data_IF_142102200754
#
_entry.id   IF_142102200754
#
_cell.length_a   1.000
_cell.length_b   1.000
_cell.length_c   1.000
_cell.angle_alpha   90.00
_cell.angle_beta   90.00
_cell.angle_gamma   90.00
#
_symmetry.space_group_name_H-M   'P 1'
#
loop_
_entity.id
_entity.type
_entity.pdbx_description
1 polymer ?
#
# COMPACT_ATOMS: atom_id res chain seq x y z
N UNK A 1 -24.83 7.27 -15.51
CA UNK A 1 -23.85 6.86 -14.88
C UNK A 1 -23.23 5.55 -14.99
N UNK A 2 -23.65 4.83 -15.66
CA UNK A 2 -23.00 3.42 -16.02
C UNK A 2 -22.01 3.54 -17.31
N UNK A 3 -22.16 4.69 -17.65
CA UNK A 3 -20.80 5.26 -18.91
C UNK A 3 -19.65 5.62 -17.97
N UNK A 4 -19.48 5.99 -16.88
CA UNK A 4 -18.56 6.37 -16.06
C UNK A 4 -17.89 5.20 -15.64
N UNK A 5 -18.79 4.19 -15.03
CA UNK A 5 -18.43 2.67 -14.45
C UNK A 5 -17.41 1.86 -15.38
N UNK A 6 -18.57 1.87 -16.27
CA UNK A 6 -17.52 1.39 -17.91
C UNK A 6 -16.04 1.91 -17.73
N UNK A 7 -16.13 2.86 -18.07
CA UNK A 7 -14.60 3.57 -18.51
C UNK A 7 -13.59 3.48 -17.26
N UNK A 8 -13.87 3.78 -16.32
CA UNK A 8 -13.14 2.90 -15.72
C UNK A 8 -12.68 1.86 -15.10
N UNK A 9 -13.58 1.00 -15.70
CA UNK A 9 -13.00 -0.49 -15.51
C UNK A 9 -12.61 -1.23 -16.67
N UNK A 10 -12.59 -0.19 -18.07
CA UNK A 10 -12.19 -0.34 -19.04
C UNK A 10 -9.94 0.34 -18.68
N UNK A 11 -10.21 1.56 -18.37
CA UNK A 11 -9.05 2.15 -17.99
C UNK A 11 -8.40 1.03 -16.53
N UNK A 12 -8.93 0.64 -16.03
CA UNK A 12 -7.91 -0.70 -14.83
C UNK A 12 -7.63 -1.64 -15.97
N UNK A 13 -8.60 -2.14 -16.17
CA UNK A 13 -8.40 -3.30 -17.72
C UNK A 13 -6.58 -2.94 -18.46
N UNK A 14 -6.79 -1.80 -18.82
CA UNK A 14 -5.52 -1.22 -19.99
C UNK A 14 -4.45 -0.68 -19.18
N UNK A 15 -4.83 -0.12 -17.64
CA UNK A 15 -3.16 0.45 -17.77
C UNK A 15 -2.86 -0.36 -15.76
N UNK A 16 -3.72 -1.22 -15.36
CA UNK A 16 -3.50 -1.87 -14.64
C UNK A 16 -3.48 -3.21 -13.64
N UNK A 17 -4.43 -4.12 -15.14
CA UNK A 17 -4.61 -5.50 -15.23
C UNK A 17 -3.29 -5.95 -16.19
N UNK A 18 -3.40 -5.49 -17.59
CA UNK A 18 -2.80 -6.00 -18.83
C UNK A 18 -1.37 -5.87 -18.64
N UNK A 19 -0.86 -7.19 -18.41
CA UNK A 19 0.15 -7.82 -18.30
C UNK A 19 1.03 -8.46 -16.70
N UNK A 20 -0.47 -7.83 -15.89
CA UNK A 20 -0.21 -8.30 -14.39
C UNK A 20 -0.98 -9.63 -14.01
N UNK A 21 -2.23 -9.20 -14.44
CA UNK A 21 -3.42 -10.30 -13.92
C UNK A 21 -4.59 -10.30 -14.95
N UNK A 22 -4.29 -11.72 -16.10
CA UNK A 22 -5.14 -11.98 -17.39
C UNK A 22 -6.05 -12.15 -16.71
N UNK A 23 -6.64 -12.92 -15.64
CA UNK A 23 -7.80 -12.71 -14.85
C UNK A 23 -8.66 -11.16 -14.53
N UNK A 24 -8.27 -10.35 -13.71
CA UNK A 24 -8.64 -9.25 -13.74
C UNK A 24 -8.53 -8.55 -14.85
N UNK A 25 -7.96 -8.55 -16.23
CA UNK A 25 -8.13 -7.75 -17.38
C UNK A 25 -9.42 -8.36 -17.86
N UNK A 26 -9.31 -9.66 -18.23
CA UNK A 26 -10.71 -10.29 -18.78
C UNK A 26 -12.39 -10.09 -17.95
N UNK A 27 -11.91 -9.71 -16.77
CA UNK A 27 -13.19 -9.82 -16.17
C UNK A 27 -13.53 -8.38 -15.93
N UNK A 28 -12.50 -7.68 -16.12
CA UNK A 28 -12.86 -5.99 -16.03
C UNK A 28 -13.69 -5.25 -17.45
N UNK A 29 -12.70 -5.81 -18.49
CA UNK A 29 -13.45 -5.75 -19.78
C UNK A 29 -14.69 -6.57 -19.83
N UNK A 30 -15.42 -7.70 -19.32
CA UNK A 30 -16.15 -8.13 -19.03
C UNK A 30 -17.41 -7.12 -18.80
N UNK A 31 -16.96 -6.90 -17.33
CA UNK A 31 -17.85 -6.07 -16.27
C UNK A 31 -18.56 -4.54 -16.99
N UNK A 32 -17.21 -3.72 -17.74
CA UNK A 32 -17.48 -2.99 -18.62
C UNK A 32 -18.70 -2.86 -20.21
N UNK A 33 -18.97 -4.13 -20.42
CA UNK A 33 -20.09 -4.51 -21.24
C UNK A 33 -21.49 -5.06 -20.69
N UNK A 34 -20.75 -5.78 -19.37
CA UNK A 34 -22.35 -6.39 -18.85
C UNK A 34 -22.98 -5.45 -17.85
N UNK A 35 -24.31 -5.21 -18.38
CA UNK A 35 -25.50 -4.70 -18.00
C UNK A 35 -25.62 -4.64 -17.08
N UNK A 36 -25.73 -5.89 -16.33
CA UNK A 36 -26.11 -6.59 -14.96
C UNK A 36 -25.20 -6.36 -14.10
N UNK A 37 -23.41 -6.09 -14.36
CA UNK A 37 -22.78 -5.79 -13.28
C UNK A 37 -22.81 -3.76 -12.98
N UNK A 38 -22.81 -3.18 -14.34
CA UNK A 38 -23.18 -2.14 -14.23
C UNK A 38 -24.14 -1.58 -13.38
N UNK A 39 -25.27 -2.17 -13.83
CA UNK A 39 -26.64 -2.43 -13.28
C UNK A 39 -26.27 -1.98 -11.32
N UNK A 40 -25.62 -3.23 -11.25
CA UNK A 40 -25.33 -3.56 -9.81
C UNK A 40 -24.32 -2.26 -8.86
N UNK A 41 -23.21 -2.04 -9.91
CA UNK A 41 -22.25 -1.02 -9.36
C UNK A 41 -23.23 0.49 -9.37
N UNK A 42 -24.00 0.44 -10.04
CA UNK A 42 -25.03 2.30 -10.21
C UNK A 42 -25.70 2.15 -8.76
N UNK A 43 -26.28 0.83 -8.05
CA UNK A 43 -26.86 0.92 -6.80
C UNK A 43 -25.45 1.59 -5.57
N UNK A 44 -24.16 1.26 -5.69
CA UNK A 44 -22.97 1.53 -4.72
C UNK A 44 -23.14 2.78 -4.59
N UNK A 45 -22.80 3.96 -3.83
CA UNK A 45 -21.78 4.28 -3.86
C UNK A 45 -20.43 4.87 -4.23
N UNK A 46 -20.35 6.23 -5.04
CA UNK A 46 -19.26 6.20 -6.17
C UNK A 46 -17.91 5.49 -5.94
N UNK A 47 -17.38 5.70 -4.71
CA UNK A 47 -16.45 4.87 -4.02
C UNK A 47 -16.34 3.50 -3.46
N UNK A 48 -17.19 3.00 -3.63
CA UNK A 48 -17.54 1.91 -3.77
C UNK A 48 -17.96 0.75 -5.09
N UNK A 49 -17.56 1.75 -6.10
CA UNK A 49 -17.31 0.94 -7.61
C UNK A 49 -16.00 0.89 -7.95
N UNK A 50 -15.10 0.46 -7.45
CA UNK A 50 -13.72 0.40 -7.66
C UNK A 50 -13.71 -1.16 -8.25
N UNK A 51 -13.15 -1.37 -9.13
CA UNK A 51 -12.64 -2.79 -9.34
C UNK A 51 -12.21 -3.36 -8.78
N UNK A 52 -11.22 -2.89 -7.97
CA UNK A 52 -10.30 -3.86 -6.73
C UNK A 52 -10.96 -4.89 -5.78
N UNK A 53 -12.01 -3.80 -5.69
CA UNK A 53 -12.73 -3.82 -4.53
C UNK A 53 -14.12 -4.95 -5.09
N UNK A 54 -14.88 -4.83 -5.79
CA UNK A 54 -15.63 -5.38 -6.87
C UNK A 54 -14.80 -7.24 -7.05
N UNK A 55 -13.93 -7.36 -7.60
CA UNK A 55 -13.14 -8.17 -7.29
C UNK A 55 -12.93 -9.36 -6.05
N UNK A 56 -12.27 -8.43 -5.31
CA UNK A 56 -12.03 -8.86 -4.33
C UNK A 56 -13.60 -9.52 -2.76
N UNK A 57 -14.59 -8.48 -3.15
CA UNK A 57 -15.68 -8.75 -2.71
C UNK A 57 -16.36 -10.18 -3.18
N UNK A 58 -16.37 -10.12 -4.44
CA UNK A 58 -17.13 -11.14 -5.33
C UNK A 58 -16.04 -13.07 -4.71
N UNK A 59 -15.08 -12.50 -4.80
CA UNK A 59 -13.96 -13.71 -4.32
C UNK A 59 -14.20 -13.77 -2.67
N UNK A 60 -14.49 -13.22 -2.17
CA UNK A 60 -15.02 -12.93 -0.80
C UNK A 60 -15.96 -14.04 -0.56
N UNK A 61 -17.20 -13.37 -1.46
CA UNK A 61 -18.05 -14.13 -1.24
C UNK A 61 -18.41 -15.79 -2.22
N UNK A 62 -18.00 -16.11 -2.72
CA UNK A 62 -18.08 -17.23 -4.25
C UNK A 62 -16.63 -17.66 -4.34
N UNK A 63 -15.56 -17.45 -3.93
CA UNK A 63 -14.41 -17.82 -4.15
C UNK A 63 -13.26 -17.67 -5.58
N UNK A 64 -12.32 -17.98 -5.89
CA UNK A 64 -11.62 -17.82 -7.10
C UNK A 64 -12.67 -17.47 -8.29
N UNK A 65 -13.19 -16.72 -8.62
CA UNK A 65 -13.80 -16.41 -10.07
C UNK A 65 -12.83 -16.17 -11.48
N UNK A 66 -12.68 -16.78 -12.19
CA UNK A 66 -11.56 -16.47 -13.75
C UNK A 66 -12.41 -16.25 -14.98
N UNK A 67 -13.77 -16.42 -14.75
CA UNK A 67 -14.41 -16.71 -16.50
C UNK A 67 -16.06 -15.56 -16.05
N UNK A 68 -15.88 -14.71 -17.25
CA UNK A 68 -16.95 -13.88 -17.20
C UNK A 68 -18.93 -14.18 -17.19
N UNK A 69 -18.65 -15.90 -17.52
CA UNK A 69 -20.52 -16.01 -17.11
C UNK A 69 -20.73 -16.25 -15.85
N UNK A 70 -19.45 -16.71 -15.17
CA UNK A 70 -19.70 -17.45 -13.54
C UNK A 70 -19.74 -16.02 -13.03
N UNK A 71 -18.55 -15.19 -12.94
CA UNK A 71 -18.96 -13.56 -12.37
C UNK A 71 -20.31 -12.95 -12.63
N UNK A 72 -20.55 -12.86 -13.64
CA UNK A 72 -22.68 -12.71 -13.81
C UNK A 72 -23.07 -13.47 -13.01
N UNK A 73 -23.10 -14.77 -13.02
CA UNK A 73 -24.70 -15.62 -12.02
C UNK A 73 -23.94 -15.07 -10.98
N UNK A 74 -22.79 -15.12 -10.08
CA UNK A 74 -22.42 -13.94 -8.89
C UNK A 74 -23.07 -12.95 -8.76
N UNK A 75 -22.97 -11.78 -9.51
CA UNK A 75 -24.32 -10.69 -9.38
C UNK A 75 -25.15 -11.05 -9.35
N UNK A 76 -25.71 -11.65 -10.26
CA UNK A 76 -27.23 -12.05 -10.55
C UNK A 76 -27.94 -12.44 -9.17
N UNK A 77 -27.15 -13.30 -8.70
CA UNK A 77 -27.51 -14.58 -7.91
C UNK A 77 -27.49 -14.31 -6.40
N UNK A 78 -26.26 -13.46 -6.05
CA UNK A 78 -25.44 -12.93 -4.59
C UNK A 78 -25.39 -11.34 -4.89
N UNK A 79 -25.75 -10.72 -5.53
CA UNK A 79 -25.72 -9.27 -5.20
C UNK A 79 -25.65 -8.69 -4.20
N UNK A 80 -26.61 -8.91 -3.14
CA UNK A 80 -26.61 -8.19 -1.84
C UNK A 80 -25.39 -8.42 -0.81
N UNK A 81 -24.56 -9.52 -0.93
CA UNK A 81 -23.88 -10.40 -0.09
C UNK A 81 -22.98 -9.50 -0.65
N UNK A 82 -22.33 -9.41 -1.96
CA UNK A 82 -21.28 -8.52 -2.72
C UNK A 82 -21.85 -7.30 -2.39
N UNK A 83 -22.36 -6.71 -2.33
CA UNK A 83 -23.27 -5.38 -1.66
C UNK A 83 -22.51 -5.05 -0.45
N UNK A 84 -22.88 -5.89 0.40
CA UNK A 84 -23.06 -6.01 1.86
C UNK A 84 -21.41 -6.15 2.42
N UNK A 85 -20.61 -6.65 1.61
CA UNK A 85 -19.02 -6.42 1.38
C UNK A 85 -18.44 -5.15 1.25
N UNK A 86 -18.69 -4.92 -0.31
CA UNK A 86 -18.51 -3.72 -0.84
C UNK A 86 -18.97 -2.68 -0.34
N UNK A 87 -19.74 -1.99 0.78
CA UNK A 87 -20.15 -1.04 1.37
C UNK A 87 -19.54 -0.97 2.65
N UNK A 88 -19.17 -2.17 3.58
CA UNK A 88 -18.45 -2.36 4.90
C UNK A 88 -16.57 -2.59 4.59
N UNK A 89 -16.80 -2.73 3.14
CA UNK A 89 -15.18 -2.94 3.14
C UNK A 89 -14.37 -2.03 1.94
N UNK A 90 -13.02 -1.81 2.23
CA UNK A 90 -12.19 -0.77 1.49
C UNK A 90 -11.25 -1.47 1.06
N UNK A 91 -10.51 -1.11 -0.39
CA UNK A 91 -9.14 -1.52 -1.14
C UNK A 91 -8.44 -1.06 0.40
N UNK A 92 -7.79 -1.92 1.17
CA UNK A 92 -6.49 -2.06 1.96
C UNK A 92 -5.26 -2.38 1.55
N UNK A 93 -4.66 -2.63 0.45
CA UNK A 93 -3.70 -3.61 0.26
C UNK A 93 -2.04 -2.53 1.29
N UNK A 94 -2.22 -3.54 2.21
CA UNK A 94 -0.61 -3.90 2.90
C UNK A 94 0.16 -4.61 2.77
N UNK A 95 1.11 -3.92 1.70
CA UNK A 95 2.07 -4.39 0.98
C UNK A 95 3.83 -4.36 1.35
N UNK A 96 4.10 -5.43 2.62
CA UNK A 96 5.41 -5.50 3.77
C UNK A 96 6.11 -5.44 2.46
N UNK A 97 6.13 -5.72 1.28
CA UNK A 97 7.52 -5.52 0.23
C UNK A 97 8.13 -4.03 -0.19
N UNK A 98 6.92 -3.11 0.60
CA UNK A 98 7.86 -1.65 0.32
C UNK A 98 8.62 -1.72 1.60
N UNK A 99 8.57 -2.35 2.30
CA UNK A 99 9.45 -2.22 3.43
C UNK A 99 10.73 -1.79 2.40
N UNK A 100 11.47 -2.76 1.55
CA UNK A 100 12.84 -2.90 1.26
C UNK A 100 12.91 -1.95 0.20
N UNK A 101 12.04 -1.12 -0.19
CA UNK A 101 12.69 0.86 -0.11
C UNK A 101 12.43 1.33 0.57
N UNK A 102 11.72 1.28 1.61
CA UNK A 102 12.07 2.06 2.68
C UNK A 102 13.35 1.96 3.74
N UNK A 103 13.45 0.68 3.82
CA UNK A 103 15.12 0.52 5.08
C UNK A 103 15.98 0.70 4.61
N UNK A 104 16.47 1.16 3.21
CA UNK A 104 17.38 2.23 2.89
C UNK A 104 17.84 3.95 3.59
N UNK A 105 16.40 4.22 3.19
CA UNK A 105 15.86 5.42 4.00
C UNK A 105 16.07 5.84 5.32
N UNK A 106 15.49 4.61 5.97
CA UNK A 106 15.18 4.79 7.71
C UNK A 106 16.67 4.18 8.29
N UNK A 107 17.87 3.36 7.91
CA UNK A 107 18.67 2.81 8.41
C UNK A 107 19.61 4.07 8.30
N UNK A 108 19.83 5.22 7.60
CA UNK A 108 20.59 6.43 7.61
C UNK A 108 20.36 7.45 8.73
N UNK A 109 19.14 7.17 9.28
CA UNK A 109 18.24 7.73 10.47
C UNK A 109 19.12 7.37 11.65
N UNK A 110 20.12 8.46 12.54
CA UNK A 110 21.34 8.03 13.42
C UNK A 110 20.09 7.97 14.85
N UNK A 111 20.14 7.06 15.79
CA UNK A 111 19.46 6.71 17.30
C UNK A 111 17.90 6.40 17.23
N UNK A 112 17.52 6.38 18.06
CA UNK A 112 16.09 6.05 18.28
C UNK A 112 15.00 6.07 17.54
N UNK A 113 14.26 5.74 16.92
CA UNK A 113 12.89 6.39 15.86
C UNK A 113 11.48 5.97 16.69
N UNK A 114 10.82 7.07 16.48
CA UNK A 114 9.41 6.69 16.80
C UNK A 114 8.78 6.90 15.26
N UNK A 115 8.32 5.41 14.59
CA UNK A 115 7.98 5.52 13.31
C UNK A 115 6.35 5.37 13.01
N UNK A 116 5.55 6.02 12.46
CA UNK A 116 4.48 6.36 12.21
C UNK A 116 4.00 6.40 11.02
N UNK A 117 2.89 5.25 10.97
CA UNK A 117 2.06 4.90 9.23
C UNK A 117 1.14 5.94 9.50
N UNK A 118 1.17 6.91 8.10
CA UNK A 118 -0.38 7.08 7.50
C UNK A 118 -0.72 5.76 6.94
N UNK A 119 -2.12 5.74 7.03
CA UNK A 119 -2.74 4.78 6.24
C UNK A 119 -2.78 3.28 6.11
N UNK A 120 -2.03 3.06 7.77
CA UNK A 120 -1.31 1.72 7.93
C UNK A 120 -2.13 0.18 7.48
N UNK A 121 -3.71 0.15 7.38
CA UNK A 121 -4.18 -0.67 7.46
C UNK A 121 -4.24 -1.50 8.41
N UNK A 122 -3.61 -2.46 8.43
CA UNK A 122 -2.88 -3.85 9.50
C UNK A 122 -1.66 -3.65 9.81
N UNK A 123 -0.89 -2.57 9.53
CA UNK A 123 0.22 -2.09 9.87
C UNK A 123 1.53 -3.14 9.71
N UNK A 124 1.49 -3.61 8.99
CA UNK A 124 2.29 -4.35 8.18
C UNK A 124 4.16 -3.58 7.76
N UNK A 125 3.73 -2.75 7.25
CA UNK A 125 4.88 -1.39 6.97
C UNK A 125 5.34 -1.13 8.18
N UNK A 126 4.70 -1.21 9.24
CA UNK A 126 5.45 -0.50 10.27
C UNK A 126 6.39 -1.59 11.00
N UNK A 127 7.02 -2.50 10.41
CA UNK A 127 8.01 -3.74 10.90
C UNK A 127 8.66 -3.63 10.59
N UNK A 128 9.39 -2.42 9.58
CA UNK A 128 10.91 -3.02 8.79
C UNK A 128 11.86 -3.55 9.59
N UNK A 129 12.07 -3.47 10.99
CA UNK A 129 13.19 -3.41 12.01
C UNK A 129 13.17 -5.22 12.35
N UNK A 130 12.07 -5.84 11.63
CA UNK A 130 11.76 -7.47 11.98
C UNK A 130 11.83 -8.34 11.09
N UNK A 131 11.95 -7.45 9.85
CA UNK A 131 12.02 -8.30 8.45
C UNK A 131 13.32 -8.64 7.80
N UNK A 132 13.09 -9.48 6.83
CA UNK A 132 15.11 -10.19 6.37
C UNK A 132 14.83 -9.07 4.85
N UNK A 133 15.58 -8.92 4.28
CA UNK A 133 15.86 -8.49 3.09
C UNK A 133 16.73 -9.10 2.07
N UNK A 134 16.70 -8.63 0.95
CA UNK A 134 17.23 -9.70 -0.23
C UNK A 134 17.63 -8.15 -1.61
N UNK A 135 18.30 -7.56 -1.46
CA UNK A 135 18.59 -6.63 -2.58
C UNK A 135 19.96 -7.47 -3.61
N UNK A 136 19.69 -8.63 -3.72
CA UNK A 136 20.88 -9.47 -4.68
C UNK A 136 22.27 -9.81 -4.08
N UNK A 137 23.05 -8.58 -4.34
CA UNK A 137 24.36 -8.60 -4.20
C UNK A 137 24.39 -8.15 -2.26
N UNK A 138 23.55 -7.76 -1.57
CA UNK A 138 23.68 -7.63 -0.31
C UNK A 138 22.37 -8.24 0.34
N UNK A 139 22.33 -8.52 1.71
CA UNK A 139 21.18 -9.52 2.49
C UNK A 139 21.38 -9.24 3.45
N UNK A 140 20.64 -8.27 4.12
CA UNK A 140 20.63 -8.69 6.15
C UNK A 140 19.62 -9.31 5.97
N UNK A 141 19.49 -10.38 6.97
CA UNK A 141 18.84 -11.63 7.23
C UNK A 141 17.50 -11.17 8.60
N UNK A 142 16.42 -11.68 8.50
CA UNK A 142 15.52 -10.81 10.09
C UNK A 142 16.22 -11.10 11.30
N UNK A 143 16.11 -10.33 12.31
CA UNK A 143 16.38 -10.50 13.63
C UNK A 143 16.67 -12.02 13.81
N UNK A 144 17.55 -12.55 14.85
CA UNK A 144 17.35 -13.76 15.25
C UNK A 144 15.85 -14.22 15.73
N UNK A 145 15.72 -13.82 16.41
CA UNK A 145 13.79 -14.01 17.14
C UNK A 145 13.15 -14.05 16.24
N UNK A 146 13.07 -13.70 15.11
CA UNK A 146 11.84 -13.96 14.03
C UNK A 146 12.66 -14.35 12.36
N UNK A 147 13.91 -15.46 13.12
CA UNK A 147 14.00 -16.28 11.86
C UNK A 147 13.14 -17.34 11.37
N UNK A 148 13.21 -17.88 10.50
CA UNK A 148 12.43 -18.33 9.58
C UNK A 148 10.85 -18.22 10.08
N UNK A 149 10.17 -17.47 10.32
CA UNK A 149 8.62 -16.78 10.16
C UNK A 149 8.96 -15.69 9.21
N UNK A 150 10.06 -14.58 9.27
CA UNK A 150 9.69 -13.32 8.49
C UNK A 150 9.83 -13.35 7.40
N UNK A 151 9.29 -12.76 6.41
CA UNK A 151 9.37 -12.71 4.64
C UNK A 151 10.85 -12.41 4.82
N UNK A 152 11.74 -12.50 4.00
CA UNK A 152 13.16 -11.87 2.95
C UNK A 152 12.19 -11.58 1.99
N UNK A 153 12.21 -9.96 2.13
CA UNK A 153 11.76 -8.69 1.31
C UNK A 153 12.47 -8.61 -0.11
N UNK A 154 12.60 -9.29 -1.09
CA UNK A 154 13.45 -9.26 -2.39
C UNK A 154 13.49 -8.10 -3.17
N UNK A 155 14.37 -6.99 -3.39
CA UNK A 155 14.48 -6.01 -4.40
C UNK A 155 15.31 -5.68 -5.12
N UNK A 156 14.98 -5.95 -6.53
CA UNK A 156 16.40 -5.65 -7.50
C UNK A 156 16.49 -3.86 -7.27
N UNK A 157 17.66 -3.50 -7.27
CA UNK A 157 18.42 -2.06 -6.82
C UNK A 157 19.18 -1.56 -8.54
N UNK A 158 18.99 -0.54 -8.34
CA UNK A 158 19.65 0.69 -9.17
C UNK A 158 21.45 0.12 -8.45
N UNK A 159 22.69 0.51 -9.01
CA UNK A 159 24.07 0.96 -8.86
C UNK A 159 23.67 2.34 -8.07
N UNK A 160 24.19 2.54 -6.44
CA UNK A 160 23.97 3.67 -5.83
C UNK A 160 22.96 3.63 -4.95
N UNK A 161 21.95 2.92 -5.07
CA UNK A 161 21.08 2.53 -3.58
C UNK A 161 21.74 2.26 -2.83
N UNK A 162 21.66 3.03 -1.31
CA UNK A 162 22.25 2.40 -0.15
C UNK A 162 22.14 1.02 0.08
N UNK A 163 22.60 0.50 1.08
CA UNK A 163 22.81 -0.90 1.76
C UNK A 163 22.86 -0.92 2.89
N UNK A 164 21.97 -1.12 3.90
CA UNK A 164 22.12 -0.92 4.99
C UNK A 164 22.49 -2.12 5.17
N UNK A 165 23.53 -2.12 6.71
CA UNK A 165 24.49 -3.14 7.53
C UNK A 165 23.62 -3.59 8.79
N UNK A 166 22.84 -2.78 9.15
CA UNK A 166 21.85 -3.38 10.44
C UNK A 166 20.42 -2.49 10.41
N UNK A 167 19.35 -3.11 10.87
CA UNK A 167 18.02 -2.58 10.86
C UNK A 167 18.18 -1.69 11.86
N UNK A 168 17.22 -0.50 11.38
CA UNK A 168 16.65 0.73 12.28
C UNK A 168 16.41 0.72 13.60
N UNK A 169 17.15 1.62 14.31
CA UNK A 169 16.52 1.26 15.98
C UNK A 169 15.27 2.02 16.43
N UNK A 170 14.20 1.21 15.64
CA UNK A 170 12.74 1.44 16.05
C UNK A 170 12.56 1.05 17.36
N UNK A 171 12.69 2.40 18.88
CA UNK A 171 11.80 1.78 19.65
C UNK A 171 10.24 2.41 20.01
N UNK A 172 9.54 2.72 19.02
CA UNK A 172 7.87 3.22 18.89
C UNK A 172 7.55 3.12 17.69
N UNK A 173 6.40 2.86 17.90
CA UNK A 173 5.83 2.98 16.41
C UNK A 173 4.04 2.78 16.71
N UNK A 174 3.30 3.55 15.87
CA UNK A 174 2.04 3.60 15.49
C UNK A 174 1.50 3.45 13.89
N UNK A 175 0.63 3.30 13.97
CA UNK A 175 0.15 3.25 13.01
C UNK A 175 -1.38 4.16 13.05
N UNK A 176 -1.56 5.22 11.86
CA UNK A 176 -2.75 5.72 11.71
C UNK A 176 -3.67 5.26 10.48
N UNK A 177 -5.28 4.93 10.56
CA UNK A 177 -5.58 4.51 9.38
C UNK A 177 -7.29 4.41 9.59
N UNK A 178 -7.91 5.04 8.72
CA UNK A 178 -9.58 5.49 8.76
C UNK A 178 -10.53 4.02 9.29
N UNK A 179 -9.51 3.16 9.08
CA UNK A 179 -10.71 1.83 9.34
C UNK A 179 -9.54 0.61 9.62
N UNK A 180 -8.04 0.32 10.85
CA UNK A 180 -7.55 -0.57 10.74
C UNK A 180 -8.25 -1.81 11.07
N UNK A 181 -7.02 -2.92 10.66
CA UNK A 181 -7.55 -4.39 10.30
C UNK A 181 -6.83 -5.12 11.12
N UNK A 182 -7.53 -5.68 11.96
CA UNK A 182 -6.67 -6.66 13.48
C UNK A 182 -6.29 -7.88 12.81
N UNK A 183 -5.56 -8.31 13.11
CA UNK A 183 -4.47 -9.24 12.06
C UNK A 183 -5.07 -10.49 13.22
N UNK A 184 -5.04 -10.22 14.41
CA UNK A 184 -5.61 -11.23 15.18
C UNK A 184 -7.29 -11.86 14.90
N UNK A 185 -8.09 -11.05 13.86
CA UNK A 185 -9.42 -11.77 13.43
C UNK A 185 -9.04 -12.41 12.02
N UNK A 186 -9.73 -14.08 12.20
CA UNK A 186 -9.83 -14.65 10.74
C UNK A 186 -9.84 -13.53 9.61
N UNK A 187 -11.28 -12.68 9.78
CA UNK A 187 -12.16 -12.63 8.61
C UNK A 187 -11.09 -10.98 8.25
N UNK A 188 -10.41 -10.22 8.93
CA UNK A 188 -9.54 -9.53 8.20
C UNK A 188 -8.55 -9.90 8.09
N UNK A 189 -7.60 -10.81 8.10
CA UNK A 189 -6.80 -11.54 7.50
C UNK A 189 -7.12 -12.46 5.98
N UNK A 190 -8.13 -12.65 6.39
CA UNK A 190 -9.01 -13.38 4.63
C UNK A 190 -9.51 -11.82 3.75
N UNK A 191 -9.87 -11.01 4.51
CA UNK A 191 -9.58 -9.76 3.06
C UNK A 191 -8.63 -9.41 3.06
N UNK A 192 -7.52 -8.77 3.82
CA UNK A 192 -6.07 -8.95 3.00
C UNK A 192 -5.36 -9.83 2.21
N UNK A 193 -5.96 -11.19 2.28
CA UNK A 193 -5.85 -11.93 1.08
C UNK A 193 -6.53 -11.88 -0.29
N UNK A 194 -7.81 -11.43 -0.01
CA UNK A 194 -8.79 -11.16 -1.24
C UNK A 194 -8.14 -9.86 -2.34
N UNK A 195 -7.27 -9.07 -1.37
CA UNK A 195 -7.09 -8.02 -2.27
C UNK A 195 -5.60 -8.09 -2.71
N UNK A 196 -5.00 -9.49 -2.65
CA UNK A 196 -4.18 -10.20 -3.19
C UNK A 196 -4.22 -11.21 -4.37
N UNK A 197 -4.25 -10.33 -6.05
CA UNK A 197 -4.48 -11.04 -7.30
C UNK A 197 -4.37 -11.97 -7.13
N UNK A 198 -5.23 -13.31 -8.09
CA UNK A 198 -4.94 -14.49 -7.89
C UNK A 198 -3.76 -15.16 -8.81
N UNK A 199 -3.10 -14.21 -9.25
CA UNK A 199 -1.77 -14.79 -10.25
C UNK A 199 -0.85 -14.45 -8.87
N UNK A 200 -0.44 -14.01 -8.07
CA UNK A 200 0.58 -13.04 -7.30
C UNK A 200 0.50 -13.57 -6.07
N UNK A 201 0.90 -14.89 -6.11
CA UNK A 201 1.12 -15.96 -5.51
C UNK A 201 2.08 -15.53 -4.55
N UNK A 202 3.73 -15.36 -5.14
CA UNK A 202 4.72 -14.64 -4.24
C UNK A 202 4.10 -13.47 -3.41
N UNK A 203 3.29 -12.89 -3.55
CA UNK A 203 2.79 -11.92 -2.64
C UNK A 203 2.00 -12.02 -1.22
N UNK A 204 1.17 -13.64 -1.91
CA UNK A 204 0.37 -13.94 -0.50
C UNK A 204 1.00 -14.18 0.48
N UNK A 205 2.30 -15.66 -0.06
CA UNK A 205 2.90 -15.96 0.57
C UNK A 205 3.67 -15.04 1.41
N UNK A 206 4.23 -13.54 0.98
CA UNK A 206 4.51 -12.71 1.97
C UNK A 206 3.93 -12.00 2.88
N UNK A 207 2.30 -11.85 2.39
CA UNK A 207 1.27 -11.51 3.16
C UNK A 207 1.30 -12.42 4.43
N UNK A 208 1.29 -13.29 4.42
CA UNK A 208 0.68 -14.51 5.10
C UNK A 208 2.14 -14.22 6.36
N UNK A 209 3.36 -14.76 5.62
CA UNK A 209 4.32 -14.72 7.00
C UNK A 209 4.62 -13.45 7.51
N UNK A 210 4.31 -11.96 6.82
CA UNK A 210 4.37 -10.61 7.44
C UNK A 210 3.21 -10.93 8.60
N UNK A 211 1.86 -11.29 8.25
CA UNK A 211 0.81 -11.46 8.96
C UNK A 211 1.19 -12.35 10.48
N UNK A 212 1.69 -13.42 9.85
CA UNK A 212 2.13 -13.98 11.28
C UNK A 212 3.05 -13.83 12.37
N UNK A 213 3.80 -12.40 11.56
CA UNK A 213 5.11 -11.73 12.18
C UNK A 213 4.13 -10.60 13.15
N UNK A 214 2.85 -10.12 12.47
CA UNK A 214 2.36 -9.01 13.19
C UNK A 214 1.51 -9.40 14.37
N UNK A 215 1.43 -10.73 14.27
CA UNK A 215 0.00 -11.69 15.10
C UNK A 215 1.36 -11.87 16.81
N UNK A 216 2.60 -11.94 16.61
CA UNK A 216 3.49 -12.38 17.22
C UNK A 216 3.89 -10.60 18.18
N UNK A 217 3.70 -9.93 17.33
CA UNK A 217 4.28 -8.49 17.68
C UNK A 217 3.30 -7.43 16.95
N UNK A 218 2.41 -7.19 17.54
CA UNK A 218 1.01 -6.12 16.76
C UNK A 218 1.53 -4.88 16.91
N UNK A 219 2.02 -4.31 15.75
CA UNK A 219 2.12 -2.88 15.81
C UNK A 219 0.79 -2.17 16.43
N UNK A 220 0.98 -0.69 16.68
CA UNK A 220 -0.20 -0.45 17.80
C UNK A 220 -0.90 0.59 16.32
N UNK A 221 -1.94 0.15 16.58
CA UNK A 221 -3.09 1.15 15.57
C UNK A 221 -3.86 1.72 15.87
N UNK A 222 -4.24 3.07 15.38
CA UNK A 222 -5.17 4.31 16.34
C UNK A 222 -6.20 4.20 14.89
N UNK A 223 -7.55 4.50 14.89
CA UNK A 223 -8.54 4.81 14.55
C UNK A 223 -8.21 6.12 13.63
N UNK A 224 -8.66 7.15 12.55
CA UNK A 224 -8.35 8.35 12.34
C UNK A 224 -8.13 8.58 11.24
N UNK A 225 -8.11 9.81 10.95
CA UNK A 225 -8.50 10.73 9.80
C UNK A 225 -6.95 11.42 10.02
N UNK A 226 -6.19 10.99 8.64
CA UNK A 226 -4.62 11.59 8.36
C UNK A 226 -4.86 12.63 8.35
N UNK A 227 -5.57 13.65 7.92
CA UNK A 227 -5.72 15.14 8.13
C UNK A 227 -5.93 15.95 9.38
N UNK A 228 -6.51 15.14 10.38
CA UNK A 228 -6.91 15.83 11.73
C UNK A 228 -6.33 14.91 12.77
N UNK A 229 -6.13 13.54 12.43
CA UNK A 229 -5.42 13.08 13.54
C UNK A 229 -3.92 13.13 14.11
N UNK A 230 -3.68 13.06 12.83
CA UNK A 230 -2.01 12.75 12.96
C UNK A 230 -1.46 14.03 13.69
N UNK A 231 -1.07 15.12 13.84
CA UNK A 231 -0.75 16.08 15.36
C UNK A 231 -0.57 15.22 16.82
N UNK A 232 -1.71 14.80 16.71
CA UNK A 232 -2.10 14.16 18.11
C UNK A 232 -0.74 12.78 18.52
N UNK A 233 -1.28 12.42 17.28
CA UNK A 233 -0.63 10.51 17.34
C UNK A 233 0.95 11.40 17.09
N UNK A 234 1.70 12.17 16.38
CA UNK A 234 3.03 12.88 16.95
C UNK A 234 3.31 13.05 17.96
N UNK A 235 2.31 13.54 19.04
CA UNK A 235 2.53 14.09 20.08
C UNK A 235 2.49 13.29 21.25
N UNK A 236 2.19 11.60 20.69
CA UNK A 236 2.88 10.58 21.63
C UNK A 236 4.01 9.96 21.24
N UNK A 237 4.78 10.21 20.65
CA UNK A 237 6.20 9.94 20.58
C UNK A 237 7.32 10.17 21.42
N UNK A 238 8.10 9.32 21.93
CA UNK A 238 8.85 9.85 23.22
C UNK A 238 9.94 10.59 22.83
N UNK A 239 9.89 11.72 23.44
CA UNK A 239 10.77 13.12 23.70
C UNK A 239 12.48 13.18 23.15
N UNK A 240 12.86 11.84 23.51
CA UNK A 240 14.41 11.11 23.08
C UNK A 240 14.36 10.42 21.42
N UNK A 241 13.40 10.29 20.66
CA UNK A 241 13.11 9.63 19.80
C UNK A 241 12.98 10.61 18.38
N UNK A 242 13.75 9.90 17.54
CA UNK A 242 13.39 10.84 16.21
C UNK A 242 12.07 10.57 15.78
N UNK A 243 11.27 11.39 15.26
CA UNK A 243 9.75 11.25 14.67
C UNK A 243 9.75 10.93 13.45
N UNK A 244 9.01 10.03 12.97
CA UNK A 244 9.26 9.68 11.23
C UNK A 244 8.19 9.31 11.22
N UNK A 245 7.56 10.13 10.21
CA UNK A 245 6.08 9.83 9.49
C UNK A 245 6.42 9.54 8.28
N UNK A 246 5.91 8.12 8.08
CA UNK A 246 5.44 7.62 6.45
C UNK A 246 4.32 7.19 5.86
N UNK A 247 4.37 7.32 4.76
CA UNK A 247 2.88 6.23 4.09
C UNK A 247 3.28 5.77 2.37
N UNK A 248 2.54 5.14 2.14
CA UNK A 248 2.83 4.16 0.89
C UNK A 248 1.62 3.79 0.60
N UNK A 249 1.15 4.37 -0.77
CA UNK A 249 0.27 4.63 -1.44
C UNK A 249 -1.23 4.98 -1.02
N UNK A 250 -1.06 5.79 -0.18
CA UNK A 250 -2.41 6.24 0.92
C UNK A 250 -3.42 7.62 0.53
N UNK A 251 -1.86 8.68 -0.06
CA UNK A 251 -2.69 10.08 -0.28
C UNK A 251 -3.56 9.54 -1.63
N UNK A 252 -3.05 8.69 -2.36
CA UNK A 252 -3.58 8.58 -3.60
C UNK A 252 -5.33 8.76 -3.34
N UNK A 253 -5.53 8.26 -2.47
CA UNK A 253 -7.25 7.96 -2.12
C UNK A 253 -7.76 9.46 -1.67
N UNK A 254 -6.89 10.53 -0.91
CA UNK A 254 -7.46 11.91 -0.87
C UNK A 254 -7.47 12.65 -2.22
N UNK A 255 -8.76 12.52 -2.71
CA UNK A 255 -9.23 12.98 -4.00
C UNK A 255 -8.58 14.35 -4.12
N UNK A 256 -9.19 15.22 -3.30
CA UNK A 256 -8.57 16.67 -3.74
C UNK A 256 -7.36 16.90 -2.86
N UNK A 257 -7.04 17.49 -4.48
CA UNK A 257 -5.22 18.13 -4.80
C UNK A 257 -5.09 19.28 -3.37
N UNK A 258 -6.11 20.04 -3.09
CA UNK A 258 -5.97 20.94 -2.15
C UNK A 258 -5.35 20.50 -0.68
N UNK A 259 -5.61 19.42 -0.55
CA UNK A 259 -6.19 18.51 0.97
C UNK A 259 -4.73 17.79 0.65
N UNK A 260 -4.07 17.18 -0.52
CA UNK A 260 -3.10 16.44 -0.43
C UNK A 260 -1.72 17.88 -0.08
N UNK A 261 -1.98 18.97 -0.67
CA UNK A 261 -1.07 19.91 -0.60
C UNK A 261 -0.92 20.74 0.94
N UNK A 262 -1.96 20.25 1.33
CA UNK A 262 -2.10 20.85 3.08
C UNK A 262 -1.30 19.72 4.02
N UNK A 263 -1.58 18.50 3.35
CA UNK A 263 -0.78 17.86 4.01
C UNK A 263 1.14 17.43 4.24
N UNK A 264 0.87 17.75 3.02
CA UNK A 264 2.54 17.97 2.36
C UNK A 264 2.74 19.18 3.44
N UNK A 265 2.78 20.48 3.34
CA UNK A 265 2.78 21.87 4.04
C UNK A 265 2.74 21.55 5.48
N UNK A 266 1.71 21.19 6.23
CA UNK A 266 2.04 20.02 7.32
C UNK A 266 3.14 19.42 7.71
N UNK A 267 3.48 18.11 6.89
CA UNK A 267 4.88 17.35 7.16
C UNK A 267 5.73 18.86 7.58
N UNK A 268 5.80 19.48 5.91
CA UNK A 268 7.44 20.42 6.10
C UNK A 268 7.47 21.38 6.80
N UNK A 269 6.29 21.53 7.62
CA UNK A 269 6.36 22.43 9.28
C UNK A 269 6.29 21.69 10.17
N UNK A 270 6.20 20.62 9.96
CA UNK A 270 6.59 19.91 11.28
C UNK A 270 8.19 19.21 11.60
N UNK A 271 8.25 19.27 12.66
CA UNK A 271 9.82 18.53 13.12
C UNK A 271 10.21 16.97 12.95
N UNK A 272 9.35 16.63 12.22
CA UNK A 272 9.55 15.17 11.98
C UNK A 272 9.90 15.18 10.58
N UNK A 273 10.84 13.34 10.56
CA UNK A 273 11.24 13.68 9.00
C UNK A 273 10.09 13.11 8.40
N UNK A 274 9.18 13.55 7.18
CA UNK A 274 8.47 12.89 6.72
C UNK A 274 9.48 12.27 5.30
N UNK A 275 8.85 10.64 4.95
CA UNK A 275 8.81 9.67 4.07
C UNK A 275 7.27 9.65 3.19
N UNK A 276 7.48 10.13 2.09
CA UNK A 276 6.88 9.86 1.02
C UNK A 276 6.73 8.86 -0.15
N UNK A 277 5.90 7.94 0.03
CA UNK A 277 6.12 6.74 -1.09
C UNK A 277 4.90 6.75 -2.45
N UNK A 278 4.88 7.65 -3.46
CA UNK A 278 3.48 7.56 -3.33
C UNK A 278 3.41 7.34 -5.37
N UNK A 279 2.47 7.48 -5.70
CA UNK A 279 2.26 7.31 -7.41
C UNK A 279 2.74 9.03 -7.87
N UNK A 280 3.67 9.26 -9.18
CA UNK A 280 4.05 10.95 -8.70
C UNK A 280 3.50 11.81 -9.21
N UNK A 281 1.82 11.57 -9.22
CA UNK A 281 0.35 12.57 -9.41
C UNK A 281 0.13 12.68 -8.07
N UNK A 282 0.24 12.36 -6.95
CA UNK A 282 0.06 13.07 -5.70
C UNK A 282 0.53 13.79 -5.59
N UNK A 283 1.71 14.34 -5.63
CA UNK A 283 2.47 15.66 -5.39
C UNK A 283 3.34 15.83 -6.51
N UNK A 284 2.38 16.73 -7.61
CA UNK A 284 3.74 16.95 -8.99
C UNK A 284 4.16 17.97 -8.44
N UNK A 285 4.05 18.87 -7.46
CA UNK A 285 5.36 19.92 -7.82
C UNK A 285 6.50 19.38 -6.94
N UNK A 286 6.81 18.31 -6.45
CA UNK A 286 7.85 17.46 -6.29
C UNK A 286 8.51 16.75 -7.08
N UNK A 287 7.90 15.47 -7.81
CA UNK A 287 7.69 15.09 -8.99
C UNK A 287 8.42 15.39 -10.11
N UNK A 288 8.25 16.99 -10.22
CA UNK A 288 8.64 17.74 -11.10
C UNK A 288 10.09 17.97 -11.28
N UNK A 289 10.77 17.72 -10.00
CA UNK A 289 12.79 17.85 -9.70
C UNK A 289 13.14 16.30 -9.43
N UNK A 290 12.49 15.08 -10.27
CA UNK A 290 12.86 13.94 -10.13
C UNK A 290 13.26 13.59 -11.31
N UNK A 291 13.49 14.36 -12.46
CA UNK A 291 13.93 14.23 -13.68
C UNK A 291 12.26 13.64 -14.22
N UNK A 292 12.75 12.45 -16.00
CA UNK A 292 12.21 11.55 -16.35
C UNK A 292 11.22 11.47 -15.35
N UNK A 293 9.30 11.68 -15.90
CA UNK A 293 8.80 11.04 -14.99
C UNK A 293 8.08 9.60 -15.50
N UNK A 294 8.07 9.03 -14.19
CA UNK A 294 7.63 7.32 -14.43
C UNK A 294 6.08 6.96 -14.26
N UNK A 295 5.39 6.84 -15.13
CA UNK A 295 3.64 6.19 -14.72
C UNK A 295 3.59 4.93 -13.96
N UNK A 296 4.54 4.44 -13.63
CA UNK A 296 4.51 2.86 -13.52
C UNK A 296 5.22 2.27 -12.46
N UNK A 297 5.81 3.27 -11.47
CA UNK A 297 6.35 3.63 -10.43
C UNK A 297 6.01 4.62 -9.25
N UNK A 298 6.07 4.33 -8.46
CA UNK A 298 6.41 5.18 -7.29
C UNK A 298 7.15 6.49 -7.03
N UNK A 299 6.88 7.42 -6.78
CA UNK A 299 8.18 8.32 -6.21
C UNK A 299 8.60 8.36 -4.70
N UNK A 300 9.93 7.24 -3.92
CA UNK A 300 10.19 8.22 -3.12
C UNK A 300 10.96 9.24 -2.66
N UNK A 301 10.06 10.03 -1.75
CA UNK A 301 11.11 11.11 -1.09
C UNK A 301 10.82 11.07 0.38
N UNK A 302 12.15 12.23 0.76
CA UNK A 302 12.23 12.89 2.35
C UNK A 302 11.90 14.30 2.21
N UNK A 303 10.85 14.48 2.88
CA UNK A 303 11.00 16.12 3.24
C UNK A 303 10.49 16.95 1.80
N UNK A 304 9.92 16.40 1.37
CA UNK A 304 9.95 16.91 -0.27
C UNK A 304 10.74 16.42 -1.11
N UNK A 305 11.89 16.14 -0.99
CA UNK A 305 12.61 15.97 -1.67
C UNK A 305 12.94 14.52 -2.21
N UNK A 306 12.81 14.35 -3.84
CA UNK A 306 12.95 13.09 -4.57
C UNK A 306 14.23 12.39 -4.10
N UNK A 307 14.18 10.77 -4.19
CA UNK A 307 15.20 10.60 -3.84
C UNK A 307 15.29 9.38 -4.95
N UNK A 308 14.60 8.57 -4.90
CA UNK A 308 14.51 7.14 -5.69
C UNK A 308 13.39 6.81 -6.29
N UNK A 309 13.05 6.17 -7.72
CA UNK A 309 11.57 6.00 -7.99
C UNK A 309 11.68 4.30 -7.68
N UNK A 310 10.58 3.46 -7.14
CA UNK A 310 10.43 2.96 -6.69
C UNK A 310 9.34 1.99 -7.44
N UNK A 311 9.25 0.32 -7.32
CA UNK A 311 8.14 -0.19 -7.78
C UNK A 311 6.94 -0.24 -6.51
N UNK A 312 5.75 -0.65 -7.42
CA UNK A 312 4.50 -0.04 -6.38
C UNK A 312 4.20 -0.82 -5.23
N UNK A 313 5.05 -2.08 -5.29
CA UNK A 313 5.21 -3.45 -4.38
C UNK A 313 6.64 -3.19 -3.52
N UNK A 314 7.69 -2.71 -3.71
CA UNK A 314 8.76 -2.81 -3.88
C UNK A 314 9.72 -3.25 -3.98
N UNK A 315 9.47 -4.18 -5.16
CA UNK A 315 10.17 -5.16 -5.92
C UNK A 315 11.62 -4.43 -6.41
N UNK A 316 11.38 -2.94 -6.89
CA UNK A 316 12.76 -2.04 -7.44
C UNK A 316 12.96 -1.16 -7.06
N UNK A 317 14.04 -0.74 -6.33
CA UNK A 317 14.51 0.63 -6.47
C UNK A 317 15.19 1.32 -7.65
N UNK A 318 15.33 2.58 -7.82
CA UNK A 318 15.95 3.21 -8.78
C UNK A 318 16.03 4.86 -8.08
N UNK A 319 17.43 4.66 -7.65
CA UNK A 319 18.30 5.86 -6.88
C UNK A 319 18.57 6.58 -8.15
N UNK A 320 17.82 8.15 -7.52
CA UNK A 320 18.59 9.22 -8.33
C UNK A 320 19.76 9.58 -8.17
N UNK A 321 20.69 9.92 -9.31
CA UNK A 321 21.92 10.12 -9.43
C UNK A 321 22.37 11.53 -8.66
N UNK A 322 23.01 11.59 -7.89
CA UNK A 322 23.42 13.25 -7.37
C UNK A 322 23.67 14.57 -8.01
N UNK A 323 23.74 13.63 -9.59
CA UNK A 323 23.73 14.63 -10.78
C UNK A 323 22.61 15.18 -11.25
N UNK A 324 21.61 16.04 -10.38
CA UNK A 324 20.80 16.86 -11.08
C UNK A 324 20.02 17.74 -10.26
N UNK A 325 21.07 18.38 -9.38
CA UNK A 325 20.68 19.45 -8.53
C UNK A 325 21.84 20.75 -8.72
#
# INVERSE_FOLDING_TARGET
MTRHIAERYIRFAQLEAAGQSPIYERLALHVARSQNCLSFLSTLPADRQQPNLLFAAVRHVAGNISGPEAFDRVIRDRAEEVATVMRRRTTQTNEPGRCAVLLPLLARITGPIALIEVGASAGLCLLPDVYGYDWGDHKLPPPPEFEGRAPILQCNTSPGTPRPLAHPDIIWRAGLDLNPLDVSRDADVAWLEQLVWPEHQLRLDRLRSAVSVAQCCPPRLVAGDLTQDLPALIAEAPPNATVVVFHTAVLTYVADQQRRDAFARNMLESDAIWISNEGPRVFPQFAARAGQYREDMFLLMQNGQPLTWTGPHGQQIAWLSATQA
#
